data_IF_412396248195
#
_entry.id   IF_412396248195
#
_cell.length_a   1.000
_cell.length_b   1.000
_cell.length_c   1.000
_cell.angle_alpha   90.00
_cell.angle_beta   90.00
_cell.angle_gamma   90.00
#
_symmetry.space_group_name_H-M   'P 1'
#
loop_
_entity.id
_entity.type
_entity.pdbx_description
1 polymer ?
#
# COMPACT_ATOMS: atom_id res chain seq x y z
N UNK A 1 33.08 13.31 -25.50
CA UNK A 1 33.33 12.01 -25.38
C UNK A 1 31.69 11.89 -24.89
N UNK A 2 31.20 10.44 -26.22
CA UNK A 2 30.02 10.23 -25.96
C UNK A 2 29.52 9.11 -25.07
N UNK A 3 29.66 8.99 -23.83
CA UNK A 3 29.81 8.43 -22.99
C UNK A 3 28.71 7.31 -23.45
N UNK A 4 28.54 6.06 -23.85
CA UNK A 4 27.61 5.35 -24.15
C UNK A 4 26.88 4.82 -22.89
N UNK A 5 25.26 4.91 -23.08
CA UNK A 5 24.49 5.10 -22.30
C UNK A 5 24.37 3.40 -21.78
N UNK A 6 24.99 2.47 -22.94
CA UNK A 6 24.69 1.17 -21.81
C UNK A 6 25.93 1.02 -20.75
N UNK A 7 27.10 1.74 -21.01
CA UNK A 7 28.34 1.27 -19.77
C UNK A 7 27.54 1.50 -18.08
N UNK A 8 26.77 3.01 -18.26
CA UNK A 8 26.40 3.28 -17.40
C UNK A 8 25.16 2.70 -16.71
N UNK A 9 24.64 1.41 -17.50
CA UNK A 9 23.41 0.56 -17.06
C UNK A 9 24.25 -0.04 -16.00
N UNK A 10 25.38 -0.83 -16.58
CA UNK A 10 26.48 -2.00 -16.05
C UNK A 10 27.43 -0.93 -14.52
N UNK A 11 27.13 -0.09 -14.69
CA UNK A 11 28.00 0.51 -13.09
C UNK A 11 27.41 0.13 -11.82
N UNK A 12 27.76 0.42 -10.98
CA UNK A 12 27.30 0.21 -9.49
C UNK A 12 25.78 0.46 -9.48
N UNK A 13 25.56 2.11 -9.72
CA UNK A 13 24.20 2.43 -9.63
C UNK A 13 23.13 1.91 -10.77
N UNK A 14 23.30 1.75 -12.06
CA UNK A 14 23.20 0.81 -12.87
C UNK A 14 22.75 -0.54 -12.42
N UNK A 15 23.66 -1.04 -11.63
CA UNK A 15 22.75 -2.32 -10.99
C UNK A 15 22.07 -2.30 -10.08
N UNK A 16 22.00 -1.34 -9.01
CA UNK A 16 21.40 -1.10 -8.39
C UNK A 16 20.23 -1.26 -8.69
N UNK A 17 19.73 -0.22 -9.81
CA UNK A 17 18.69 0.28 -9.82
C UNK A 17 18.09 -0.65 -11.07
N UNK A 18 18.71 -1.55 -11.84
CA UNK A 18 18.44 -2.17 -13.07
C UNK A 18 17.93 -3.63 -12.40
N UNK A 19 18.50 -4.09 -11.20
CA UNK A 19 18.01 -5.15 -10.18
C UNK A 19 17.23 -5.26 -9.17
N UNK A 20 17.72 -4.17 -8.31
CA UNK A 20 16.91 -4.09 -7.13
C UNK A 20 15.31 -3.60 -7.08
N UNK A 21 15.34 -2.56 -8.45
CA UNK A 21 14.02 -2.44 -8.50
C UNK A 21 13.12 -3.65 -9.12
N UNK A 22 13.14 -4.22 -9.96
CA UNK A 22 12.34 -5.37 -10.30
C UNK A 22 12.67 -6.61 -9.30
N UNK A 23 13.58 -6.25 -8.56
CA UNK A 23 13.43 -7.46 -7.09
C UNK A 23 12.98 -7.21 -6.61
N UNK A 24 12.57 -5.64 -5.72
CA UNK A 24 11.74 -5.26 -5.19
C UNK A 24 10.08 -5.17 -5.44
N UNK A 25 9.98 -4.90 -6.80
CA UNK A 25 8.54 -5.01 -7.02
C UNK A 25 8.18 -6.15 -7.66
N UNK A 26 9.12 -7.24 -7.99
CA UNK A 26 8.53 -8.84 -7.64
C UNK A 26 8.46 -9.38 -6.03
N UNK A 27 9.20 -8.83 -5.63
CA UNK A 27 9.08 -8.88 -3.52
C UNK A 27 7.52 -8.48 -3.31
N UNK A 28 7.32 -7.07 -3.52
CA UNK A 28 6.06 -6.73 -3.47
C UNK A 28 4.84 -7.44 -3.83
N UNK A 29 5.09 -7.35 -5.49
CA UNK A 29 4.41 -8.68 -6.36
C UNK A 29 3.88 -10.01 -4.79
N UNK A 30 4.98 -10.61 -4.84
CA UNK A 30 4.75 -11.37 -3.95
C UNK A 30 4.26 -11.91 -2.95
N UNK A 31 4.52 -10.86 -2.15
CA UNK A 31 4.47 -10.11 -0.81
C UNK A 31 2.51 -9.73 -0.78
N UNK A 32 2.31 -9.68 -1.68
CA UNK A 32 0.93 -8.85 -2.02
C UNK A 32 -0.06 -10.34 -2.52
N UNK A 33 0.58 -11.17 -3.57
CA UNK A 33 0.18 -12.49 -3.79
C UNK A 33 0.09 -13.33 -2.79
N UNK A 34 1.27 -13.47 -1.94
CA UNK A 34 1.06 -15.09 -1.33
C UNK A 34 -0.16 -15.19 0.16
N UNK A 35 -0.64 -14.16 0.35
CA UNK A 35 -1.50 -13.84 2.01
C UNK A 35 -2.65 -13.78 0.56
N UNK A 36 -3.21 -12.76 -0.67
CA UNK A 36 -4.41 -12.89 -0.72
C UNK A 36 -5.07 -14.43 -1.46
N UNK A 37 -3.93 -14.86 -1.86
CA UNK A 37 -4.76 -16.36 -2.67
C UNK A 37 -4.73 -17.12 -1.02
N UNK A 38 -4.22 -17.49 -0.20
CA UNK A 38 -4.43 -18.16 1.15
C UNK A 38 -6.07 -18.58 1.75
N UNK A 39 -6.91 -16.79 1.76
CA UNK A 39 -8.01 -17.09 2.17
C UNK A 39 -9.05 -17.51 1.14
N UNK A 40 -8.97 -17.94 -0.18
CA UNK A 40 -9.61 -18.14 -0.98
C UNK A 40 -11.29 -18.21 -0.38
N UNK A 41 -11.45 -17.33 -1.69
CA UNK A 41 -13.12 -17.35 -1.83
C UNK A 41 -13.30 -16.44 -3.18
N UNK A 42 -12.09 -15.10 -3.32
CA UNK A 42 -12.16 -14.15 -4.39
C UNK A 42 -11.69 -14.99 -5.95
N UNK A 43 -12.30 -14.32 -6.88
CA UNK A 43 -11.62 -14.81 -8.41
C UNK A 43 -9.96 -14.32 -8.35
N UNK A 44 -9.24 -15.17 -8.39
CA UNK A 44 -8.01 -15.07 -9.29
C UNK A 44 -7.46 -13.74 -9.42
N UNK A 45 -8.07 -13.82 -10.50
CA UNK A 45 -8.26 -12.42 -11.78
C UNK A 45 -8.22 -10.95 -11.04
N UNK A 46 -9.61 -10.92 -10.13
CA UNK A 46 -9.94 -9.99 -9.52
C UNK A 46 -9.08 -9.81 -8.26
N UNK A 47 -8.13 -10.76 -7.60
CA UNK A 47 -6.84 -10.47 -6.73
C UNK A 47 -5.66 -9.65 -7.55
N UNK A 48 -6.15 -10.06 -8.37
CA UNK A 48 -4.87 -9.98 -9.62
C UNK A 48 -4.87 -8.28 -9.89
N UNK A 49 -5.96 -7.75 -10.25
CA UNK A 49 -6.34 -6.81 -10.89
C UNK A 49 -6.31 -5.86 -9.51
N UNK A 50 -6.93 -6.43 -8.11
CA UNK A 50 -6.49 -5.47 -6.92
C UNK A 50 -5.17 -4.89 -6.78
N UNK A 51 -4.22 -6.01 -6.78
CA UNK A 51 -2.76 -5.86 -6.50
C UNK A 51 -2.06 -4.82 -7.84
N UNK A 52 -2.11 -4.95 -9.23
CA UNK A 52 -1.94 -4.28 -10.14
C UNK A 52 -2.28 -2.57 -9.88
N UNK A 53 -3.93 -2.36 -9.35
CA UNK A 53 -4.24 -1.03 -8.62
C UNK A 53 -3.42 -0.67 -7.78
N UNK A 54 -3.44 -0.56 -6.36
CA UNK A 54 -2.79 -0.74 -5.56
C UNK A 54 -0.97 -0.83 -5.61
N UNK A 55 -0.51 -1.23 -6.50
CA UNK A 55 1.01 -0.95 -7.17
C UNK A 55 1.06 0.86 -7.98
N UNK A 56 0.19 0.35 -8.62
CA UNK A 56 0.10 1.97 -9.36
C UNK A 56 -0.46 3.05 -8.74
N UNK A 57 -1.00 2.80 -7.84
CA UNK A 57 -1.32 3.98 -6.44
C UNK A 57 -0.23 4.22 -6.00
N UNK A 58 0.64 3.35 -5.66
CA UNK A 58 1.64 3.77 -4.80
C UNK A 58 3.29 4.40 -5.93
N UNK A 59 2.83 4.16 -7.01
CA UNK A 59 3.51 4.51 -8.31
C UNK A 59 3.54 5.66 -8.48
N UNK A 60 1.74 6.08 -8.60
CA UNK A 60 1.01 7.81 -7.70
C UNK A 60 2.03 8.29 -7.13
N UNK A 61 1.33 7.74 -6.05
CA UNK A 61 2.01 8.71 -4.90
C UNK A 61 3.51 8.81 -4.56
N UNK A 62 4.21 7.91 -5.18
CA UNK A 62 5.86 8.12 -5.54
C UNK A 62 6.30 9.28 -6.11
N UNK A 63 5.40 9.14 -7.36
CA UNK A 63 5.53 10.46 -8.70
C UNK A 63 5.28 11.65 -8.06
N UNK A 64 4.39 12.02 -6.98
CA UNK A 64 3.57 12.93 -6.35
C UNK A 64 4.97 13.29 -5.07
N UNK A 65 5.35 12.46 -4.47
CA UNK A 65 6.44 13.22 -3.72
C UNK A 65 7.34 13.49 -4.31
N UNK A 66 8.16 12.89 -5.25
CA UNK A 66 9.23 13.13 -6.76
C UNK A 66 8.76 14.51 -6.77
N UNK A 67 7.73 14.88 -7.62
CA UNK A 67 7.52 16.28 -7.63
C UNK A 67 7.61 17.20 -6.66
N UNK A 68 6.83 17.03 -5.76
CA UNK A 68 6.42 18.43 -4.50
C UNK A 68 7.78 18.10 -3.42
N UNK A 69 8.28 17.01 -3.34
CA UNK A 69 9.17 17.06 -2.07
C UNK A 69 10.55 18.52 -2.27
N UNK A 70 11.21 18.16 -3.47
CA UNK A 70 11.92 19.04 -3.85
C UNK A 70 11.41 20.58 -4.35
N UNK A 71 10.09 20.46 -4.79
CA UNK A 71 9.26 21.94 -4.50
C UNK A 71 9.33 22.69 -3.06
N UNK A 72 9.32 21.87 -2.37
CA UNK A 72 8.69 22.44 -0.81
C UNK A 72 10.01 22.73 -0.41
N UNK A 73 11.23 22.01 -1.15
CA UNK A 73 12.58 22.16 -0.05
C UNK A 73 13.01 23.65 -0.80
N UNK A 74 12.89 23.58 -2.33
CA UNK A 74 12.84 24.70 -2.76
C UNK A 74 12.73 26.24 -2.40
N UNK A 75 11.59 25.97 -2.22
CA UNK A 75 10.88 27.56 -1.33
C UNK A 75 11.33 27.54 0.17
N UNK A 76 11.24 26.77 1.10
CA UNK A 76 11.99 26.85 2.29
C UNK A 76 13.60 27.06 2.22
N UNK A 77 14.18 26.19 1.49
CA UNK A 77 15.59 26.79 1.55
C UNK A 77 15.97 28.15 1.04
N UNK A 78 15.11 28.79 0.42
CA UNK A 78 15.38 29.79 -0.66
C UNK A 78 16.07 30.03 -1.18
N UNK A 79 16.07 28.58 -2.16
CA UNK A 79 16.75 28.34 -3.12
C UNK A 79 15.41 28.06 -4.75
N UNK A 80 15.38 28.85 -5.35
CA UNK A 80 14.50 29.16 -6.11
C UNK A 80 15.34 28.04 -7.20
N UNK A 81 14.06 27.06 -7.85
CA UNK A 81 14.58 26.24 -9.13
C UNK A 81 14.63 27.29 -10.28
N UNK A 82 14.94 26.79 -11.23
CA UNK A 82 15.00 27.71 -12.66
C UNK A 82 13.50 27.05 -12.92
N UNK A 83 12.72 27.93 -13.88
CA UNK A 83 11.33 28.13 -14.72
C UNK A 83 11.20 26.58 -14.85
N UNK A 84 11.96 25.96 -15.81
CA UNK A 84 12.19 24.86 -16.49
C UNK A 84 11.97 23.64 -15.69
N UNK A 85 12.66 23.51 -14.96
CA UNK A 85 12.75 22.56 -13.57
C UNK A 85 11.31 22.57 -12.79
N UNK A 86 10.69 24.01 -12.24
CA UNK A 86 9.46 23.93 -11.48
C UNK A 86 8.09 22.77 -12.68
N UNK A 87 8.37 23.40 -13.76
CA UNK A 87 7.24 23.18 -14.55
C UNK A 87 7.43 21.31 -14.78
N UNK A 88 8.41 21.06 -14.91
CA UNK A 88 8.95 19.54 -14.86
C UNK A 88 8.74 18.95 -13.64
N UNK A 89 8.80 19.38 -12.37
CA UNK A 89 8.33 19.10 -10.99
C UNK A 89 7.06 19.20 -11.11
N UNK A 90 6.15 19.65 -11.48
CA UNK A 90 4.65 20.18 -11.51
C UNK A 90 4.22 19.26 -12.53
N UNK A 91 4.88 18.53 -13.77
CA UNK A 91 4.20 17.29 -14.43
C UNK A 91 4.03 16.64 -13.91
N UNK A 92 5.50 16.08 -13.14
CA UNK A 92 6.02 14.76 -12.62
C UNK A 92 4.56 14.78 -11.71
N UNK A 93 4.55 15.65 -10.99
CA UNK A 93 3.29 15.71 -9.61
C UNK A 93 1.80 15.43 -10.61
N UNK A 94 1.82 16.14 -11.30
CA UNK A 94 0.44 15.74 -12.09
C UNK A 94 -0.16 14.87 -12.67
N UNK A 95 1.20 14.55 -13.37
CA UNK A 95 0.71 12.63 -13.95
C UNK A 95 0.81 11.49 -12.78
N UNK A 96 1.38 12.23 -11.46
CA UNK A 96 1.34 11.10 -10.54
C UNK A 96 0.07 11.10 -9.97
N UNK A 97 -0.39 11.96 -9.98
CA UNK A 97 -1.56 12.27 -9.35
C UNK A 97 -2.75 12.06 -9.88
N UNK A 98 -2.82 11.95 -11.07
CA UNK A 98 -3.76 11.18 -12.46
C UNK A 98 -3.20 10.01 -12.42
N UNK A 99 -2.23 9.20 -12.66
CA UNK A 99 -2.29 7.73 -12.21
C UNK A 99 -2.63 7.55 -11.03
N UNK A 100 -2.53 8.07 -10.04
CA UNK A 100 -3.44 7.68 -8.46
C UNK A 100 -5.07 7.89 -8.85
N UNK A 101 -5.57 8.69 -9.02
CA UNK A 101 -7.11 9.04 -9.06
C UNK A 101 -7.85 7.89 -10.46
N UNK A 102 -6.67 8.11 -11.37
CA UNK A 102 -7.07 6.69 -11.97
C UNK A 102 -7.38 5.22 -11.67
N UNK A 103 -6.45 5.36 -11.10
CA UNK A 103 -6.06 3.53 -10.48
C UNK A 103 -7.41 3.27 -9.43
N UNK A 104 -7.15 4.73 -8.32
CA UNK A 104 -8.37 4.50 -7.31
C UNK A 104 -9.51 4.40 -7.48
N UNK A 105 -9.91 5.06 -9.13
CA UNK A 105 -11.36 5.02 -9.49
C UNK A 105 -11.61 3.15 -10.33
N UNK A 106 -10.72 3.12 -11.04
CA UNK A 106 -10.79 1.47 -11.23
C UNK A 106 -10.65 0.60 -10.08
N UNK A 107 -10.02 0.72 -8.68
CA UNK A 107 -10.38 -0.23 -8.05
C UNK A 107 -11.77 -0.07 -7.51
N UNK A 108 -12.43 0.90 -7.94
CA UNK A 108 -13.75 0.92 -7.19
C UNK A 108 -14.90 -0.37 -8.15
N UNK A 109 -14.42 -0.31 -8.90
CA UNK A 109 -14.74 -2.02 -10.10
C UNK A 109 -14.86 -3.49 -9.37
N UNK A 110 -13.43 -3.25 -8.73
CA UNK A 110 -12.63 -4.85 -8.09
C UNK A 110 -14.14 -5.18 -7.03
N UNK A 111 -14.32 -6.94 -6.49
CA UNK A 111 -14.98 -6.89 -5.31
C UNK A 111 -14.39 -6.60 -4.31
N UNK A 112 -15.07 -6.53 -2.95
CA UNK A 112 -14.55 -6.14 -1.78
C UNK A 112 -13.91 -6.89 -1.23
N UNK A 113 -14.37 -7.94 -1.07
CA UNK A 113 -13.06 -9.35 -0.83
C UNK A 113 -11.99 -9.12 -1.44
N UNK A 114 -11.47 -9.55 -2.98
CA UNK A 114 -10.70 -9.48 -3.83
C UNK A 114 -9.60 -7.93 -3.20
N UNK A 115 -10.10 -6.87 -2.28
CA UNK A 115 -9.45 -5.53 -2.40
C UNK A 115 -8.93 -6.05 -0.77
N UNK A 116 -9.62 -6.37 -0.14
CA UNK A 116 -9.39 -6.09 1.43
C UNK A 116 -7.67 -6.71 1.53
N UNK A 117 -7.19 -8.23 0.91
CA UNK A 117 -6.15 -8.25 1.73
C UNK A 117 -4.95 -7.54 0.51
N UNK A 118 -4.85 -7.03 -0.20
CA UNK A 118 -3.77 -5.96 -1.22
C UNK A 118 -4.19 -4.78 -0.22
N UNK A 119 -5.45 -3.88 0.00
CA UNK A 119 -5.54 -2.78 1.08
C UNK A 119 -4.76 -2.64 2.13
N UNK A 120 -4.87 -4.32 3.09
CA UNK A 120 -4.24 -4.29 3.97
C UNK A 120 -2.81 -4.31 4.25
N UNK A 121 -2.32 -4.69 3.43
CA UNK A 121 -0.59 -4.64 3.27
C UNK A 121 -0.53 -3.61 2.64
N UNK A 122 -0.78 -2.95 1.72
CA UNK A 122 -0.39 -1.53 1.35
C UNK A 122 -0.75 -0.36 2.24
N UNK A 123 -1.84 -0.55 3.00
CA UNK A 123 -2.18 0.35 4.64
C UNK A 123 -0.72 0.09 5.36
N UNK A 124 -0.70 -1.13 5.62
CA UNK A 124 0.30 -1.46 6.65
C UNK A 124 2.14 -0.95 6.08
N UNK A 125 2.17 -1.64 5.12
CA UNK A 125 3.53 -0.68 4.17
C UNK A 125 3.42 0.62 4.13
N UNK A 126 2.42 1.92 4.03
CA UNK A 126 2.39 3.17 3.96
C UNK A 126 2.88 3.93 5.56
N UNK A 127 2.58 2.76 6.75
CA UNK A 127 2.75 3.01 8.08
C UNK A 127 3.68 2.51 8.50
N UNK A 128 4.39 1.58 8.32
CA UNK A 128 5.85 1.43 8.51
C UNK A 128 6.55 2.03 7.70
N UNK A 129 6.57 2.10 6.60
CA UNK A 129 7.49 3.44 6.05
C UNK A 129 7.19 4.89 6.54
N UNK A 130 6.26 5.57 6.38
CA UNK A 130 5.48 6.75 7.78
C UNK A 130 6.55 6.44 9.16
N UNK A 131 6.47 5.50 9.91
CA UNK A 131 7.28 5.35 11.29
C UNK A 131 9.20 5.78 10.78
N UNK A 132 9.28 4.73 10.06
CA UNK A 132 10.68 4.26 9.27
C UNK A 132 11.28 5.75 9.00
N UNK A 133 10.90 6.50 8.23
CA UNK A 133 10.84 7.90 7.81
C UNK A 133 11.10 8.85 8.94
N UNK A 134 9.66 8.70 10.05
CA UNK A 134 10.12 9.59 11.50
C UNK A 134 11.15 9.48 12.45
N UNK A 135 11.85 8.07 12.13
CA UNK A 135 12.71 7.74 13.23
C UNK A 135 13.79 8.25 12.22
N UNK A 136 14.19 7.74 11.31
CA UNK A 136 15.07 8.21 10.53
C UNK A 136 15.33 9.52 10.62
N UNK A 137 14.51 10.41 10.19
CA UNK A 137 14.69 11.83 10.12
C UNK A 137 15.20 12.30 11.61
N UNK A 138 14.78 12.30 12.67
CA UNK A 138 14.28 12.55 13.99
C UNK A 138 15.66 12.01 14.09
N UNK A 139 16.43 10.56 13.86
CA UNK A 139 17.51 10.06 14.09
C UNK A 139 18.99 11.35 13.54
N UNK A 140 18.80 11.20 11.77
CA UNK A 140 19.20 12.05 11.61
C UNK A 140 19.60 13.56 11.96
N UNK A 141 18.49 14.38 12.48
CA UNK A 141 18.63 15.56 12.78
C UNK A 141 19.15 15.36 13.96
N UNK A 142 19.23 14.86 15.21
CA UNK A 142 19.76 14.05 16.54
C UNK A 142 20.93 13.75 16.40
N UNK A 143 21.77 13.16 15.11
CA UNK A 143 22.84 13.13 15.45
C UNK A 143 23.93 14.39 14.25
N UNK A 144 23.09 14.97 13.64
CA UNK A 144 23.41 16.14 12.95
C UNK A 144 23.54 17.66 13.66
N UNK A 145 22.61 17.53 14.72
CA UNK A 145 22.55 18.63 15.97
C UNK A 145 23.96 18.23 17.04
N UNK A 146 24.06 16.84 17.18
CA UNK A 146 25.09 16.82 18.54
C UNK A 146 26.44 16.16 18.43
N UNK A 147 27.00 15.32 16.81
CA UNK A 147 28.19 15.02 16.53
C UNK A 147 28.46 16.24 15.33
N UNK A 148 28.21 17.00 14.94
CA UNK A 148 28.74 18.06 14.11
C UNK A 148 28.80 19.02 15.00
N UNK A 149 30.46 19.35 15.11
CA UNK A 149 30.86 20.24 16.06
C UNK A 149 31.11 21.66 15.65
N UNK A 150 31.15 21.71 13.63
CA UNK A 150 31.80 22.65 13.57
C UNK A 150 31.08 23.08 11.82
N UNK A 151 30.76 24.31 11.72
CA UNK A 151 30.02 25.12 10.88
C UNK A 151 28.88 24.61 10.58
N UNK A 152 27.30 24.62 10.64
CA UNK A 152 26.52 24.43 10.27
C UNK A 152 26.16 25.21 8.79
N UNK A 153 26.24 24.27 7.74
CA UNK A 153 25.89 24.97 6.60
C UNK A 153 24.30 25.64 6.50
N UNK A 154 24.29 26.66 5.82
CA UNK A 154 22.77 27.10 5.96
C UNK A 154 21.95 26.47 5.43
N UNK A 155 20.46 26.49 6.04
CA UNK A 155 19.50 25.54 6.03
C UNK A 155 19.71 23.95 5.75
N UNK A 156 20.63 23.79 6.29
CA UNK A 156 21.02 22.46 6.63
C UNK A 156 20.02 21.68 7.54
N UNK A 157 19.14 21.88 8.03
CA UNK A 157 17.73 21.43 8.88
C UNK A 157 16.47 21.39 8.31
N UNK A 158 16.68 21.97 7.19
CA UNK A 158 15.00 22.33 5.90
C UNK A 158 14.97 21.14 5.42
N UNK A 159 16.00 20.38 4.88
CA UNK A 159 15.59 18.67 4.60
C UNK A 159 15.14 17.68 5.31
N UNK A 160 15.89 17.39 6.91
CA UNK A 160 15.47 16.62 8.05
C UNK A 160 13.69 17.24 8.07
N UNK A 161 13.49 18.55 8.20
CA UNK A 161 12.35 18.62 8.88
C UNK A 161 11.34 18.88 8.02
N UNK A 162 11.72 19.02 6.46
CA UNK A 162 10.36 18.55 5.58
C UNK A 162 10.10 16.71 6.04
N UNK A 163 10.83 15.74 5.30
CA UNK A 163 10.80 14.65 5.50
C UNK A 163 10.94 14.20 7.01
N UNK A 164 10.33 14.84 8.06
CA UNK A 164 9.98 14.89 9.24
C UNK A 164 9.05 14.55 9.25
N UNK A 165 8.14 16.07 8.73
CA UNK A 165 6.98 16.94 8.79
C UNK A 165 5.96 15.27 7.66
N UNK A 166 7.01 15.17 6.65
CA UNK A 166 5.82 14.63 5.41
C UNK A 166 5.74 13.16 5.89
N UNK A 167 7.01 12.81 6.81
CA UNK A 167 6.77 11.20 7.64
C UNK A 167 5.43 11.45 9.07
N UNK A 168 5.40 13.12 9.66
CA UNK A 168 4.07 12.78 10.55
C UNK A 168 3.08 13.04 9.74
N UNK A 169 2.85 13.17 8.83
CA UNK A 169 1.61 13.19 8.16
C UNK A 169 0.90 12.34 7.42
N UNK A 170 2.12 11.17 6.69
CA UNK A 170 1.58 9.82 6.42
C UNK A 170 1.41 8.96 7.63
N UNK A 171 1.91 9.31 8.78
CA UNK A 171 1.68 8.70 9.80
C UNK A 171 0.52 8.94 10.87
N UNK A 172 -0.01 10.42 10.67
CA UNK A 172 -1.16 10.78 11.33
C UNK A 172 -2.48 10.17 9.92
N UNK A 173 -1.94 10.44 8.39
CA UNK A 173 -2.89 9.99 7.64
C UNK A 173 -3.22 7.94 7.58
N UNK A 174 -2.22 7.21 7.98
CA UNK A 174 -2.43 5.82 8.54
C UNK A 174 -2.60 5.71 10.16
N UNK A 175 -3.71 6.48 10.30
CA UNK A 175 -3.51 6.35 12.18
C UNK A 175 -4.95 5.13 12.15
N UNK A 176 -5.01 4.31 12.46
CA UNK A 176 -6.31 3.46 12.46
C UNK A 176 -6.90 4.48 13.87
N UNK A 177 -8.31 4.75 13.60
CA UNK A 177 -9.10 5.12 14.98
C UNK A 177 -9.67 3.64 15.43
N UNK A 178 -8.84 3.54 16.69
CA UNK A 178 -9.70 2.11 17.23
C UNK A 178 -10.99 1.97 17.54
N UNK A 179 -12.16 3.10 17.46
CA UNK A 179 -13.46 3.26 17.90
C UNK A 179 -14.37 2.81 16.55
N UNK A 180 -13.96 2.45 15.53
CA UNK A 180 -14.76 2.16 14.62
C UNK A 180 -14.67 0.42 14.23
N UNK A 181 -14.16 -0.21 15.01
CA UNK A 181 -14.35 -1.57 15.06
C UNK A 181 -16.16 -2.14 15.15
N UNK A 182 -16.65 -1.36 14.60
CA UNK A 182 -18.31 -2.18 14.60
C UNK A 182 -18.72 -3.56 14.19
N UNK A 183 -18.51 -4.54 15.30
CA UNK A 183 -19.46 -5.30 15.59
C UNK A 183 -20.06 -6.37 14.13
N UNK A 184 -19.77 -5.76 13.25
CA UNK A 184 -20.23 -6.81 11.69
C UNK A 184 -19.95 -8.22 11.72
N UNK A 185 -19.28 -8.94 12.22
CA UNK A 185 -19.12 -10.26 12.49
C UNK A 185 -19.67 -10.90 13.96
N UNK A 186 -20.86 -10.60 14.20
CA UNK A 186 -21.60 -11.46 14.93
C UNK A 186 -22.62 -12.35 13.90
N UNK A 187 -21.85 -13.29 13.48
CA UNK A 187 -21.88 -14.64 13.40
C UNK A 187 -23.11 -15.10 14.22
N UNK A 188 -24.56 -14.69 13.39
CA UNK A 188 -25.88 -15.29 13.86
C UNK A 188 -25.65 -16.62 14.12
N UNK A 189 -26.13 -17.25 15.19
CA UNK A 189 -25.90 -18.89 14.98
C UNK A 189 -27.39 -19.03 14.37
N UNK A 190 -27.16 -19.76 13.10
CA UNK A 190 -28.22 -19.94 12.16
C UNK A 190 -29.40 -21.05 13.53
N UNK A 191 -30.23 -19.96 13.43
CA UNK A 191 -31.00 -21.20 14.31
C UNK A 191 -31.42 -22.29 13.35
N UNK A 192 -31.01 -23.41 13.39
CA UNK A 192 -31.23 -24.83 12.56
C UNK A 192 -32.40 -25.35 13.17
N UNK A 193 -33.88 -25.22 12.48
CA UNK A 193 -34.91 -25.09 13.07
C UNK A 193 -34.54 -26.82 13.30
N UNK A 194 -34.59 -27.04 14.35
CA UNK A 194 -34.78 -28.76 14.73
C UNK A 194 -36.01 -29.25 14.06
N UNK A 195 -35.52 -29.60 12.79
CA UNK A 195 -36.29 -30.48 11.63
C UNK A 195 -37.04 -32.22 12.54
N UNK A 196 -37.76 -31.76 13.58
CA UNK A 196 -38.59 -32.85 14.36
C UNK A 196 -38.63 -33.98 12.91
N UNK A 197 -37.57 -35.23 13.33
CA UNK A 197 -37.74 -36.28 13.01
C UNK A 197 -38.54 -37.12 12.91
N UNK A 198 -39.59 -36.68 12.06
CA UNK A 198 -40.83 -37.30 12.39
C UNK A 198 -40.61 -39.05 12.17
N UNK A 199 -40.36 -39.77 13.29
CA UNK A 199 -40.34 -41.01 13.20
C UNK A 199 -41.45 -41.81 12.33
N UNK A 200 -41.30 -42.05 10.93
CA UNK A 200 -42.15 -42.93 10.60
C UNK A 200 -42.18 -44.30 10.96
N UNK A 201 -43.18 -44.58 11.42
CA UNK A 201 -43.27 -45.36 12.04
C UNK A 201 -43.31 -46.76 11.28
N UNK A 202 -43.13 -47.82 11.36
CA UNK A 202 -42.93 -48.95 10.55
C UNK A 202 -44.32 -49.15 10.51
N UNK A 203 -45.09 -49.04 9.09
CA UNK A 203 -46.35 -50.28 9.09
C UNK A 203 -46.26 -51.38 9.39
N UNK A 204 -47.12 -51.86 10.10
CA UNK A 204 -47.59 -52.95 11.01
C UNK A 204 -48.24 -54.01 9.39
N UNK A 205 -47.13 -54.79 9.19
CA UNK A 205 -47.43 -56.21 7.67
C UNK A 205 -48.93 -56.77 8.66
N UNK A 206 -50.15 -56.16 7.34
CA UNK A 206 -51.25 -56.56 7.38
C UNK A 206 -51.11 -58.20 6.95
N UNK A 207 -51.18 -59.33 8.40
CA UNK A 207 -51.13 -60.32 7.92
C UNK A 207 -52.42 -60.60 7.44
N UNK A 208 -52.91 -60.83 5.92
CA UNK A 208 -53.94 -61.17 5.91
C UNK A 208 -54.19 -62.91 5.93
N UNK A 209 -54.88 -63.15 7.02
CA UNK A 209 -55.52 -65.60 7.13
C UNK A 209 -57.03 -64.79 7.47
N UNK A 210 -58.02 -65.40 6.87
CA UNK A 210 -58.89 -66.78 6.93
C UNK A 210 -59.59 -66.23 6.10
N UNK A 211 -59.80 -67.22 4.69
CA UNK A 211 -60.43 -68.37 4.97
C UNK A 211 -62.08 -68.55 5.18
N UNK A 212 -62.97 -68.97 4.21
CA UNK A 212 -64.04 -69.77 4.47
C UNK A 212 -63.91 -69.92 2.51
#
# INVERSE_FOLDING_TARGET
MIESPFLSMFDLVGLFYGVLVPLVIIQLVILFLIPSLIKGNAKTEEIGKAIYCFLSEGLGLILMTVGGLPTLYSVLAQSPLHDTQYVALLLVFATGGLTYLWHDHVLKSVSATARCVPHTIYFFAIKFLSHAMVLFAALSLLLKATLVESDFEPHWWVMHTIVLLYGLILWWCTRTNLETTSSSFRSTPLKVPIMKIIERNPLKKSKKKTRK
#
